data_IF_452147498084
#
_entry.id   IF_452147498084
#
_cell.length_a   1.000
_cell.length_b   1.000
_cell.length_c   1.000
_cell.angle_alpha   90.00
_cell.angle_beta   90.00
_cell.angle_gamma   90.00
#
_symmetry.space_group_name_H-M   'P 1'
#
loop_
_entity.id
_entity.type
_entity.pdbx_description
1 polymer ?
#
# COMPACT_ATOMS: atom_id res chain seq x y z
N UNK A 1 9.25 -16.54 29.83
CA UNK A 1 8.45 -17.31 28.61
C UNK A 1 8.61 -16.08 27.69
N UNK A 2 7.63 -15.34 27.97
CA UNK A 2 7.09 -14.36 26.87
C UNK A 2 8.97 -12.94 27.30
N UNK A 3 9.27 -13.26 27.97
CA UNK A 3 10.37 -11.96 28.11
C UNK A 3 11.55 -12.06 27.13
N UNK A 4 11.61 -13.43 26.47
CA UNK A 4 12.91 -13.92 25.86
C UNK A 4 12.19 -12.98 24.45
N UNK A 5 11.16 -12.62 24.24
CA UNK A 5 10.83 -11.59 22.73
C UNK A 5 10.11 -10.03 23.64
N UNK A 6 10.69 -9.07 24.09
CA UNK A 6 10.57 -7.97 24.78
C UNK A 6 9.65 -7.19 24.29
N UNK A 7 9.64 -6.80 22.75
CA UNK A 7 9.02 -5.76 22.01
C UNK A 7 7.33 -6.07 21.50
N UNK A 8 7.30 -7.57 21.25
CA UNK A 8 5.90 -8.08 20.99
C UNK A 8 5.24 -7.80 22.33
N UNK A 9 3.79 -7.72 22.32
CA UNK A 9 2.60 -7.06 22.90
C UNK A 9 2.77 -8.43 24.31
N UNK A 10 2.80 -9.63 24.39
CA UNK A 10 2.78 -10.30 25.42
C UNK A 10 4.19 -9.94 26.19
N UNK A 11 5.02 -9.79 25.71
CA UNK A 11 6.52 -9.60 25.88
C UNK A 11 6.47 -8.46 26.93
N UNK A 12 6.11 -7.44 26.52
CA UNK A 12 5.58 -5.56 27.20
C UNK A 12 4.63 -5.78 28.35
N UNK A 13 3.59 -6.56 27.83
CA UNK A 13 2.18 -6.87 28.74
C UNK A 13 3.03 -7.66 30.14
N UNK A 14 3.62 -8.56 30.09
CA UNK A 14 4.19 -9.91 31.58
C UNK A 14 5.97 -9.66 31.45
N UNK A 15 6.49 -8.67 30.71
CA UNK A 15 7.82 -8.53 31.11
C UNK A 15 8.26 -7.12 32.21
N UNK A 16 9.26 -6.90 32.61
CA UNK A 16 9.81 -6.40 33.83
C UNK A 16 9.63 -4.98 33.86
N UNK A 17 8.65 -4.58 32.27
CA UNK A 17 8.35 -3.14 32.66
C UNK A 17 6.84 -2.94 32.52
N UNK A 18 6.51 -4.01 32.88
CA UNK A 18 5.03 -4.10 33.11
C UNK A 18 4.14 -2.45 34.00
N UNK A 19 3.63 -1.84 32.80
CA UNK A 19 2.63 -0.70 33.18
C UNK A 19 1.79 -1.19 34.02
N UNK A 20 1.52 -1.01 35.25
CA UNK A 20 0.32 -1.68 36.21
C UNK A 20 -1.19 -1.60 35.96
N UNK A 21 -1.55 -0.55 34.37
CA UNK A 21 -2.66 -0.18 34.14
C UNK A 21 -3.13 -1.23 32.45
N UNK A 22 -2.45 -1.54 32.16
CA UNK A 22 -2.43 -2.41 31.19
C UNK A 22 -3.04 -3.49 31.14
N UNK A 23 -2.20 -4.70 32.27
CA UNK A 23 -2.25 -5.82 32.73
C UNK A 23 -2.50 -6.06 33.73
N UNK A 24 -4.42 -6.18 33.42
CA UNK A 24 -5.12 -6.24 35.28
C UNK A 24 -5.53 -7.77 34.69
N UNK A 25 -5.56 -9.02 35.72
CA UNK A 25 -5.86 -10.30 35.68
C UNK A 25 -7.54 -9.95 36.32
N UNK A 26 -8.08 -10.82 35.77
CA UNK A 26 -9.65 -10.46 35.93
C UNK A 26 -9.99 -11.09 37.89
N UNK A 27 -10.94 -11.54 38.08
CA UNK A 27 -11.28 -11.87 39.45
C UNK A 27 -10.57 -13.45 40.19
N UNK A 28 -10.48 -14.40 39.11
CA UNK A 28 -9.71 -15.13 39.04
C UNK A 28 -8.82 -15.45 39.00
N UNK A 29 -7.56 -14.01 38.47
CA UNK A 29 -6.38 -14.09 38.67
C UNK A 29 -5.80 -14.47 36.68
N UNK A 30 -7.14 -14.52 35.88
CA UNK A 30 -6.75 -14.90 34.03
C UNK A 30 -6.67 -13.79 33.56
N UNK A 31 -6.31 -13.50 32.61
CA UNK A 31 -5.84 -12.14 31.57
C UNK A 31 -6.58 -12.99 30.52
N UNK A 32 -7.60 -12.06 30.43
CA UNK A 32 -8.44 -11.81 29.30
C UNK A 32 -7.41 -11.01 28.10
N UNK A 33 -6.94 -11.99 26.85
CA UNK A 33 -6.25 -11.19 25.70
C UNK A 33 -7.07 -12.01 24.41
N UNK A 34 -6.96 -10.86 23.29
CA UNK A 34 -7.13 -11.37 22.27
C UNK A 34 -8.54 -11.97 21.62
N UNK A 35 -9.69 -11.38 22.05
CA UNK A 35 -11.03 -11.95 22.08
C UNK A 35 -11.76 -12.39 20.73
N UNK A 36 -10.43 -11.57 19.65
CA UNK A 36 -11.34 -11.90 18.12
C UNK A 36 -10.01 -12.96 17.73
N UNK A 37 -9.17 -13.48 18.51
CA UNK A 37 -8.22 -14.26 17.89
C UNK A 37 -8.64 -15.86 18.00
N UNK A 38 -8.69 -17.14 17.10
CA UNK A 38 -9.27 -18.00 17.52
C UNK A 38 -7.95 -18.45 17.96
N UNK A 39 -8.35 -19.58 19.22
CA UNK A 39 -7.84 -20.84 19.95
C UNK A 39 -6.05 -21.15 19.24
N UNK A 40 -6.39 -22.15 18.13
CA UNK A 40 -5.56 -22.58 17.32
C UNK A 40 -4.25 -21.54 16.46
N UNK A 41 -4.69 -20.02 16.33
CA UNK A 41 -4.42 -19.30 16.22
C UNK A 41 -3.01 -18.82 17.04
N UNK A 42 -3.86 -18.54 18.45
CA UNK A 42 -3.42 -17.89 19.71
C UNK A 42 -2.36 -18.98 20.06
N UNK A 43 -3.09 -20.79 19.83
CA UNK A 43 -1.42 -21.49 20.51
C UNK A 43 -0.53 -21.19 19.61
N UNK A 44 -0.32 -21.06 18.61
CA UNK A 44 0.87 -21.01 17.35
C UNK A 44 0.95 -19.68 17.91
N UNK A 45 0.94 -18.88 18.21
CA UNK A 45 1.66 -17.11 19.07
C UNK A 45 2.54 -17.89 20.04
N UNK A 46 1.71 -18.58 20.99
CA UNK A 46 2.36 -18.70 22.54
C UNK A 46 3.54 -20.23 22.41
N UNK A 47 3.19 -20.53 21.18
CA UNK A 47 4.57 -21.56 21.08
C UNK A 47 5.69 -20.38 20.07
N UNK A 48 5.72 -19.85 19.73
CA UNK A 48 6.84 -18.64 19.30
C UNK A 48 6.99 -18.10 20.50
N UNK A 49 7.02 -18.18 21.42
CA UNK A 49 7.76 -17.53 22.43
C UNK A 49 8.88 -18.70 23.46
N UNK A 50 8.70 -19.78 23.23
CA UNK A 50 8.44 -21.69 22.77
C UNK A 50 10.08 -21.86 21.85
N UNK A 51 9.66 -21.33 21.21
CA UNK A 51 10.80 -22.10 19.73
C UNK A 51 11.23 -20.75 19.07
N UNK A 52 11.18 -19.71 18.97
CA UNK A 52 11.28 -18.64 18.17
C UNK A 52 10.81 -18.62 16.64
N UNK A 53 9.94 -19.30 16.49
CA UNK A 53 9.33 -19.87 15.21
C UNK A 53 7.54 -19.93 15.20
N UNK A 54 7.05 -19.61 14.20
CA UNK A 54 5.36 -20.16 14.05
C UNK A 54 5.15 -21.01 13.16
N UNK A 55 4.79 -21.69 13.14
CA UNK A 55 4.44 -23.00 12.35
C UNK A 55 2.68 -22.49 11.79
N UNK A 56 2.06 -22.28 10.91
CA UNK A 56 1.06 -21.76 10.35
C UNK A 56 -0.31 -22.96 10.21
N UNK A 57 -0.99 -22.92 11.40
CA UNK A 57 -1.79 -23.85 11.64
C UNK A 57 -2.46 -24.60 10.52
N UNK A 58 -3.08 -26.01 10.54
CA UNK A 58 -3.77 -26.73 9.76
C UNK A 58 -5.04 -25.88 8.94
N UNK A 59 -5.99 -25.80 8.22
CA UNK A 59 -6.96 -24.75 8.04
C UNK A 59 -7.10 -23.43 8.81
N UNK A 60 -5.73 -22.60 9.12
CA UNK A 60 -5.99 -21.03 9.07
C UNK A 60 -4.87 -20.38 7.83
N UNK A 61 -5.49 -19.50 7.54
CA UNK A 61 -4.75 -18.88 6.29
C UNK A 61 -3.61 -17.81 6.52
N UNK A 62 -2.99 -17.52 5.81
CA UNK A 62 -1.71 -16.76 6.22
C UNK A 62 -1.58 -15.51 6.06
N UNK A 63 -3.42 -14.77 5.86
CA UNK A 63 -3.45 -13.62 6.26
C UNK A 63 -4.02 -13.34 7.74
N UNK A 64 -4.93 -14.69 7.93
CA UNK A 64 -5.55 -14.41 9.43
C UNK A 64 -4.38 -14.99 10.26
N UNK A 65 -3.29 -15.59 10.12
CA UNK A 65 -2.07 -15.47 10.57
C UNK A 65 -1.39 -14.28 10.54
N UNK A 66 -1.59 -13.72 9.99
CA UNK A 66 -0.47 -11.93 9.34
C UNK A 66 -1.48 -10.91 10.53
N UNK A 67 -2.36 -10.99 10.37
CA UNK A 67 -3.45 -10.08 11.10
C UNK A 67 -2.80 -10.53 13.03
N UNK A 68 -2.93 -11.75 13.14
CA UNK A 68 -2.83 -12.38 14.84
C UNK A 68 -1.48 -11.54 15.17
N UNK A 69 0.13 -12.22 13.79
CA UNK A 69 0.82 -11.49 14.10
C UNK A 69 1.01 -10.05 14.22
N UNK A 70 0.43 -9.18 13.45
CA UNK A 70 0.12 -7.56 13.61
C UNK A 70 -0.34 -7.10 14.87
N UNK A 71 -1.25 -7.73 15.51
CA UNK A 71 -2.56 -7.50 16.70
C UNK A 71 -0.85 -7.83 17.88
N UNK A 72 -0.27 -9.13 18.00
CA UNK A 72 0.62 -9.29 18.51
C UNK A 72 1.77 -8.54 18.93
N UNK A 73 2.07 -7.93 17.81
CA UNK A 73 3.51 -7.01 17.68
C UNK A 73 4.58 -8.01 17.57
N UNK A 74 4.57 -9.38 16.71
CA UNK A 74 5.45 -10.19 16.30
C UNK A 74 5.81 -10.05 14.88
N UNK A 75 6.99 -9.59 14.35
CA UNK A 75 7.66 -9.77 13.06
C UNK A 75 7.21 -11.00 12.04
N UNK A 76 6.45 -10.89 10.97
CA UNK A 76 5.86 -11.87 10.36
C UNK A 76 7.23 -11.82 8.99
N UNK A 77 8.16 -12.47 9.55
CA UNK A 77 9.17 -12.45 8.46
C UNK A 77 9.66 -14.41 8.17
N UNK A 78 10.06 -14.63 7.02
CA UNK A 78 10.18 -16.09 6.65
C UNK A 78 11.35 -16.48 7.35
N UNK A 79 11.69 -15.76 8.79
CA UNK A 79 12.68 -16.42 9.77
C UNK A 79 11.89 -16.56 10.61
N UNK A 80 10.78 -16.03 10.64
CA UNK A 80 9.81 -16.17 12.00
C UNK A 80 8.56 -17.48 11.42
N UNK A 81 8.05 -17.39 10.58
CA UNK A 81 6.60 -17.70 9.85
C UNK A 81 7.12 -19.08 9.29
N UNK A 82 6.59 -20.42 9.48
CA UNK A 82 7.07 -21.16 8.60
C UNK A 82 5.38 -21.56 8.02
N UNK A 83 4.86 -21.97 6.48
CA UNK A 83 3.64 -22.04 6.54
C UNK A 83 3.96 -23.10 4.97
N UNK A 84 3.04 -23.95 4.84
CA UNK A 84 2.39 -24.88 3.84
C UNK A 84 2.82 -23.85 2.01
N UNK A 85 1.27 -23.05 2.54
CA UNK A 85 1.10 -22.08 1.27
C UNK A 85 2.39 -21.16 0.99
N UNK A 86 3.34 -21.13 0.46
CA UNK A 86 4.46 -20.34 0.18
C UNK A 86 3.51 -18.86 -1.07
N UNK A 87 2.75 -19.91 -2.25
CA UNK A 87 2.08 -18.34 -2.41
C UNK A 87 1.68 -17.18 -1.50
N UNK A 88 0.58 -17.83 -0.67
CA UNK A 88 -0.03 -16.75 0.41
C UNK A 88 1.36 -16.08 1.17
N UNK A 89 2.34 -16.71 1.61
CA UNK A 89 3.18 -16.53 2.52
C UNK A 89 4.25 -15.27 1.44
N UNK A 90 4.46 -15.64 0.52
CA UNK A 90 5.28 -14.90 -0.59
C UNK A 90 4.13 -13.14 -0.91
N UNK A 91 2.76 -13.30 -0.95
CA UNK A 91 2.07 -12.58 -1.94
C UNK A 91 1.93 -11.97 0.04
N UNK A 92 2.14 -12.10 0.93
CA UNK A 92 2.40 -10.87 2.38
C UNK A 92 3.49 -10.10 2.74
N UNK A 93 4.48 -11.35 2.30
CA UNK A 93 6.14 -10.34 2.18
C UNK A 93 6.15 -9.46 0.98
N UNK A 94 5.67 -10.08 0.02
CA UNK A 94 5.31 -8.49 -1.18
C UNK A 94 4.89 -7.46 -0.91
N UNK A 95 3.95 -7.67 -0.28
CA UNK A 95 2.67 -6.25 0.21
C UNK A 95 3.51 -5.51 1.30
N UNK A 96 4.26 -6.12 1.99
CA UNK A 96 5.41 -5.38 2.92
C UNK A 96 6.23 -4.55 2.01
N UNK A 97 7.11 -5.53 0.91
CA UNK A 97 7.94 -4.75 0.48
C UNK A 97 7.21 -3.60 -0.61
N UNK A 98 5.56 -3.53 -0.91
CA UNK A 98 5.52 -3.42 -1.52
C UNK A 98 5.45 -1.84 -1.17
N UNK A 99 4.84 -1.54 -0.16
CA UNK A 99 4.79 -0.15 1.05
C UNK A 99 5.47 0.32 1.29
N UNK A 100 7.09 -0.08 1.82
CA UNK A 100 7.79 0.52 1.79
C UNK A 100 8.45 1.16 1.05
N UNK A 101 8.63 0.46 -0.43
CA UNK A 101 9.18 0.85 -1.61
C UNK A 101 8.22 2.16 -2.16
N UNK A 102 6.83 2.05 -2.03
CA UNK A 102 5.84 3.13 -2.07
C UNK A 102 5.88 4.55 -1.16
N UNK A 103 5.77 3.82 0.32
CA UNK A 103 6.99 5.12 0.83
C UNK A 103 7.62 5.59 0.72
N UNK A 104 8.63 5.57 0.13
CA UNK A 104 9.88 5.98 -0.36
C UNK A 104 9.41 6.55 -1.54
N UNK A 105 8.53 6.13 -2.50
CA UNK A 105 8.04 7.20 -3.44
C UNK A 105 7.27 8.26 -2.92
N UNK A 106 6.30 8.04 -2.21
CA UNK A 106 5.70 8.91 -1.71
C UNK A 106 6.08 10.25 -0.82
N UNK A 107 7.71 9.84 -0.35
CA UNK A 107 8.39 10.63 0.47
C UNK A 107 9.17 11.81 -0.55
N UNK A 108 9.87 10.69 -1.13
CA UNK A 108 11.09 11.43 -2.07
C UNK A 108 10.46 11.98 -3.54
N UNK A 109 9.61 11.44 -3.80
CA UNK A 109 9.44 11.93 -5.46
C UNK A 109 7.95 12.56 -5.89
N UNK A 110 6.96 12.43 -4.89
CA UNK A 110 5.59 12.52 -4.67
C UNK A 110 5.41 13.67 -3.71
N UNK A 111 5.40 13.91 -2.59
CA UNK A 111 5.51 14.96 -1.81
C UNK A 111 5.64 16.58 -2.32
N UNK A 112 7.16 16.04 -2.98
CA UNK A 112 7.49 17.63 -3.27
C UNK A 112 6.45 18.29 -4.44
N UNK A 113 5.56 17.15 -5.48
CA UNK A 113 5.11 17.92 -6.48
C UNK A 113 3.85 18.01 -5.47
N UNK A 114 3.43 17.40 -4.56
CA UNK A 114 1.84 17.79 -3.41
C UNK A 114 2.33 18.95 -3.50
N UNK A 115 3.25 19.41 -2.12
CA UNK A 115 4.08 20.79 -1.90
C UNK A 115 3.77 21.79 -2.87
N UNK A 116 4.39 21.76 -3.63
CA UNK A 116 4.35 22.50 -4.74
C UNK A 116 3.33 22.92 -5.29
N UNK A 117 2.20 22.10 -5.59
CA UNK A 117 0.94 22.43 -5.75
C UNK A 117 0.15 23.08 -4.59
N UNK A 118 0.10 22.30 -3.79
CA UNK A 118 -1.08 23.25 -2.46
C UNK A 118 -0.08 24.50 -2.08
N UNK A 119 1.08 24.80 -2.51
CA UNK A 119 1.60 26.49 -2.38
C UNK A 119 1.32 27.25 -3.33
N UNK A 120 0.56 26.56 -4.47
CA UNK A 120 0.36 27.55 -5.34
C UNK A 120 -1.43 27.51 -5.10
N UNK A 121 -1.94 27.09 -4.08
CA UNK A 121 -3.59 27.28 -3.84
C UNK A 121 -4.11 25.98 -4.10
N UNK A 122 -3.54 24.81 -4.53
CA UNK A 122 -4.34 24.07 -5.47
C UNK A 122 -4.94 22.78 -4.24
N UNK A 123 -5.91 22.81 -4.39
CA UNK A 123 -6.77 21.10 -3.06
C UNK A 123 -6.47 20.14 -3.32
N UNK A 124 -6.61 19.73 -4.89
CA UNK A 124 -6.25 18.50 -5.20
C UNK A 124 -4.82 18.62 -5.73
N UNK A 125 -4.32 17.04 -6.22
CA UNK A 125 -2.88 16.96 -6.81
C UNK A 125 -3.38 15.96 -7.88
N UNK A 126 -3.64 16.27 -9.02
CA UNK A 126 -3.11 15.27 -9.84
C UNK A 126 -1.88 14.84 -10.59
N UNK A 127 -1.19 13.48 -10.11
CA UNK A 127 -0.42 13.05 -10.82
C UNK A 127 -0.21 12.08 -12.07
N UNK A 128 0.48 11.94 -12.55
CA UNK A 128 0.63 11.14 -14.14
C UNK A 128 2.17 10.79 -14.08
N UNK A 129 2.35 9.83 -13.52
CA UNK A 129 3.59 8.80 -13.95
C UNK A 129 3.94 8.43 -15.73
N UNK A 130 4.82 8.81 -16.21
CA UNK A 130 5.18 8.22 -17.56
C UNK A 130 6.11 7.62 -17.65
N UNK A 131 6.96 7.48 -18.76
CA UNK A 131 8.30 6.78 -19.20
C UNK A 131 8.83 7.49 -19.97
N UNK A 132 10.09 7.49 -20.68
CA UNK A 132 10.41 8.06 -21.59
C UNK A 132 10.54 7.53 -22.92
N UNK A 133 9.47 6.05 -23.14
CA UNK A 133 8.79 6.00 -23.73
C UNK A 133 7.65 6.51 -24.78
N UNK A 134 6.99 7.51 -23.68
CA UNK A 134 5.67 7.91 -24.05
C UNK A 134 6.42 9.14 -24.19
N UNK A 135 5.45 9.14 -25.61
CA UNK A 135 5.48 10.47 -26.18
C UNK A 135 4.74 11.36 -26.56
N UNK A 136 4.32 12.29 -25.70
CA UNK A 136 3.39 13.34 -25.15
C UNK A 136 3.30 14.51 -26.30
N UNK A 137 2.64 14.64 -27.63
CA UNK A 137 2.31 15.57 -28.43
C UNK A 137 1.18 15.84 -28.57
N UNK A 138 0.75 17.18 -27.94
CA UNK A 138 -0.40 17.62 -28.07
C UNK A 138 -0.24 18.71 -29.21
N UNK A 139 -1.93 18.82 -29.54
CA UNK A 139 -1.91 19.71 -30.59
C UNK A 139 -1.99 21.55 -29.99
N UNK A 140 -0.99 22.26 -30.84
CA UNK A 140 -1.44 23.28 -30.29
C UNK A 140 -3.02 24.05 -30.45
N UNK A 141 -3.47 23.63 -31.41
CA UNK A 141 -4.80 24.49 -31.86
C UNK A 141 -6.01 23.84 -30.97
N UNK A 142 -5.72 22.52 -30.84
CA UNK A 142 -6.93 21.43 -30.58
C UNK A 142 -6.32 20.99 -28.67
N UNK A 143 -6.03 21.53 -27.64
CA UNK A 143 -5.61 21.30 -26.13
C UNK A 143 -6.24 19.90 -25.76
N UNK A 144 -5.84 18.66 -25.50
CA UNK A 144 -6.87 17.72 -24.52
C UNK A 144 -7.32 18.89 -23.43
N UNK A 145 -8.61 18.53 -23.36
CA UNK A 145 -9.41 19.20 -22.04
C UNK A 145 -9.01 19.00 -20.62
N UNK A 146 -8.28 18.29 -20.80
CA UNK A 146 -7.72 17.63 -19.05
C UNK A 146 -6.22 17.31 -19.01
N UNK A 147 -5.44 18.38 -20.01
CA UNK A 147 -3.63 18.02 -20.20
C UNK A 147 -2.75 18.64 -18.97
N UNK A 148 -2.78 20.04 -19.10
CA UNK A 148 -1.69 20.73 -18.64
C UNK A 148 -2.08 20.94 -16.84
N UNK A 149 -3.43 22.00 -17.39
CA UNK A 149 -3.16 23.25 -16.14
C UNK A 149 -3.20 22.53 -14.41
N UNK A 150 -3.80 21.37 -14.79
CA UNK A 150 -3.51 21.15 -13.09
C UNK A 150 -2.90 19.25 -12.78
N UNK A 151 -2.11 18.65 -13.66
CA UNK A 151 -1.44 17.77 -13.92
C UNK A 151 -0.22 18.03 -14.04
N UNK A 152 0.59 17.18 -12.51
CA UNK A 152 1.94 16.96 -12.39
C UNK A 152 2.68 15.61 -12.87
N UNK A 153 4.04 15.64 -13.95
CA UNK A 153 4.02 14.67 -14.43
C UNK A 153 5.77 14.13 -13.87
N UNK A 154 5.86 12.97 -13.58
CA UNK A 154 6.45 12.18 -13.21
C UNK A 154 7.13 11.36 -14.36
N UNK A 155 8.89 11.09 -14.61
CA UNK A 155 9.19 10.53 -15.76
C UNK A 155 9.90 9.40 -15.12
N UNK A 156 9.37 8.18 -14.73
CA UNK A 156 10.44 7.34 -13.84
C UNK A 156 9.87 5.91 -14.16
N UNK A 157 10.55 4.88 -14.88
CA UNK A 157 10.37 4.03 -15.62
C UNK A 157 10.01 2.94 -14.30
N UNK A 158 10.85 3.05 -12.88
CA UNK A 158 10.75 2.52 -11.30
C UNK A 158 9.33 2.80 -11.01
N UNK A 159 8.67 3.64 -11.06
CA UNK A 159 7.45 4.42 -10.33
C UNK A 159 6.52 3.51 -11.56
N UNK A 160 6.67 3.74 -12.54
CA UNK A 160 6.08 3.38 -13.56
C UNK A 160 5.70 1.71 -13.41
N UNK A 161 6.61 0.71 -13.70
CA UNK A 161 6.72 -0.43 -13.02
C UNK A 161 6.05 -0.88 -11.90
N UNK A 162 6.28 0.01 -10.97
CA UNK A 162 5.64 -0.32 -9.47
C UNK A 162 3.60 -0.59 -9.76
N UNK A 163 3.36 0.11 -10.20
CA UNK A 163 2.12 0.68 -10.84
C UNK A 163 1.31 -0.28 -11.68
N UNK A 164 2.63 -1.27 -12.32
CA UNK A 164 1.98 -1.85 -13.33
C UNK A 164 1.38 -3.34 -12.91
N UNK A 165 1.70 -3.31 -11.41
CA UNK A 165 1.07 -4.95 -11.03
C UNK A 165 -0.24 -3.92 -9.95
N UNK A 166 -1.75 -4.47 -10.09
CA UNK A 166 -2.53 -4.42 -9.47
C UNK A 166 -2.44 -4.21 -7.78
N UNK A 167 -1.84 -5.14 -7.47
CA UNK A 167 -1.52 -5.42 -5.88
C UNK A 167 -0.34 -4.35 -5.37
N UNK A 168 0.21 -3.85 -6.21
CA UNK A 168 1.22 -2.83 -5.80
C UNK A 168 0.16 -1.06 -5.64
N UNK A 169 -1.27 -1.03 -6.86
CA UNK A 169 -1.92 0.52 -6.67
C UNK A 169 -2.66 -0.11 -5.55
N UNK A 170 -3.18 -1.67 -5.22
CA UNK A 170 -3.91 -1.22 -4.06
C UNK A 170 -3.20 -0.94 -3.08
N UNK A 171 -1.79 -1.77 -2.31
CA UNK A 171 -1.04 -1.01 -1.37
C UNK A 171 -0.53 0.58 -1.51
N UNK A 172 -0.51 1.04 -2.56
CA UNK A 172 -0.79 2.37 -2.45
C UNK A 172 -1.54 3.22 -2.07
N UNK A 173 -2.53 3.11 -2.26
CA UNK A 173 -3.90 3.11 -1.89
C UNK A 173 -4.30 2.91 -0.69
N UNK A 174 -3.94 2.10 0.30
CA UNK A 174 -3.89 1.87 1.51
C UNK A 174 -2.75 3.08 2.59
N UNK A 175 -1.51 2.80 1.57
CA UNK A 175 -0.80 3.79 2.35
C UNK A 175 -1.09 5.62 2.46
N UNK A 176 -1.81 6.16 1.27
CA UNK A 176 -2.18 6.84 0.86
C UNK A 176 -3.83 7.43 1.82
N UNK A 177 -4.41 6.40 2.14
CA UNK A 177 -5.25 6.58 3.10
C UNK A 177 -4.91 6.41 4.50
N UNK A 178 -4.22 5.86 4.82
CA UNK A 178 -3.35 6.09 6.35
C UNK A 178 -2.97 6.82 6.64
N UNK A 179 -1.81 7.67 5.34
CA UNK A 179 -1.79 9.17 5.51
C UNK A 179 -2.91 10.87 5.27
N UNK A 180 -3.47 10.05 5.44
CA UNK A 180 -4.86 11.20 5.23
C UNK A 180 -4.81 12.02 4.24
N UNK A 181 -4.31 11.34 2.64
CA UNK A 181 -4.10 12.12 1.58
C UNK A 181 -5.00 11.54 0.45
N UNK A 182 -6.27 12.06 0.90
CA UNK A 182 -7.58 11.67 0.30
C UNK A 182 -7.75 12.29 -0.96
N UNK A 183 -7.16 13.40 -1.29
CA UNK A 183 -7.41 14.22 -2.60
C UNK A 183 -6.07 13.79 -3.66
N UNK A 184 -5.14 13.26 -3.71
CA UNK A 184 -4.14 13.01 -4.38
C UNK A 184 -4.58 11.98 -5.62
N UNK A 185 -4.76 12.21 -7.03
CA UNK A 185 -4.92 11.36 -7.72
C UNK A 185 -3.69 10.94 -8.60
N UNK A 186 -2.93 9.71 -8.55
CA UNK A 186 -1.71 9.10 -9.07
C UNK A 186 -2.24 8.09 -9.68
N UNK A 187 -1.91 8.08 -11.50
CA UNK A 187 -1.94 6.92 -12.16
C UNK A 187 -1.05 7.39 -13.62
N UNK A 188 -1.14 5.53 -14.06
CA UNK A 188 0.15 5.50 -15.09
C UNK A 188 -0.62 5.54 -16.37
N UNK A 189 -2.36 5.66 -16.64
CA UNK A 189 -3.04 5.58 -17.35
C UNK A 189 -4.14 6.82 -17.15
N UNK A 190 -5.01 7.27 -18.42
CA UNK A 190 -6.09 7.99 -18.77
C UNK A 190 -5.15 9.63 -19.27
N UNK A 191 -3.87 9.53 -18.86
CA UNK A 191 -3.29 10.95 -19.56
C UNK A 191 -3.21 10.73 -21.18
N UNK A 192 -3.90 12.08 -21.96
CA UNK A 192 -4.09 12.31 -23.13
C UNK A 192 -1.98 12.21 -24.04
N UNK A 193 -1.62 11.62 -24.60
CA UNK A 193 -0.31 11.55 -25.40
C UNK A 193 -0.36 11.79 -26.74
N UNK A 194 -0.86 11.62 -27.60
CA UNK A 194 -0.84 12.13 -29.13
C UNK A 194 -2.19 12.51 -29.74
N UNK A 195 -2.30 12.90 -30.59
CA UNK A 195 -3.80 13.41 -31.59
C UNK A 195 -3.93 12.35 -32.16
N UNK A 196 -4.90 11.77 -32.12
CA UNK A 196 -5.36 10.31 -33.27
C UNK A 196 -6.06 11.22 -34.47
N UNK A 197 -6.91 11.91 -33.85
CA UNK A 197 -7.50 12.30 -35.27
C UNK A 197 -8.51 13.93 -34.79
N UNK A 198 -9.00 14.41 -35.77
CA UNK A 198 -10.11 15.56 -35.34
C UNK A 198 -11.69 15.47 -36.33
N UNK A 199 -12.67 14.88 -35.09
CA UNK A 199 -14.18 14.88 -35.42
C UNK A 199 -14.38 16.49 -35.92
N UNK A 200 -14.92 16.24 -36.93
CA UNK A 200 -16.09 17.23 -37.45
C UNK A 200 -17.26 17.06 -37.49
N UNK A 201 -18.16 17.47 -36.96
CA UNK A 201 -19.71 17.47 -37.40
C UNK A 201 -20.11 18.38 -37.80
N UNK A 202 -21.43 18.65 -38.37
CA UNK A 202 -22.01 19.50 -39.18
C UNK A 202 -22.44 19.72 -37.87
N UNK A 203 -22.31 21.60 -37.53
CA UNK A 203 -23.05 21.89 -36.95
C UNK A 203 -21.93 22.51 -35.05
N UNK A 204 -21.26 21.56 -34.88
CA UNK A 204 -20.28 21.64 -33.80
C UNK A 204 -18.48 21.95 -34.12
N UNK A 205 -18.14 22.40 -33.13
CA UNK A 205 -16.89 22.53 -33.83
C UNK A 205 -16.10 21.71 -33.64
N UNK A 206 -15.06 21.85 -34.28
CA UNK A 206 -14.17 20.37 -34.00
C UNK A 206 -13.46 19.69 -33.11
N UNK A 207 -13.54 18.39 -33.09
CA UNK A 207 -13.18 17.72 -31.67
C UNK A 207 -11.74 17.18 -31.73
N UNK A 208 -10.84 17.41 -31.12
CA UNK A 208 -9.83 16.63 -31.33
C UNK A 208 -9.75 15.24 -30.44
N UNK A 209 -9.81 14.21 -30.96
CA UNK A 209 -9.60 12.77 -29.98
C UNK A 209 -8.06 12.50 -29.87
N UNK A 210 -7.85 12.14 -28.40
CA UNK A 210 -6.38 12.30 -28.27
C UNK A 210 -6.24 10.53 -28.00
N UNK A 211 -5.17 10.13 -28.45
CA UNK A 211 -4.78 9.08 -27.59
C UNK A 211 -4.81 8.37 -26.20
N UNK A 212 -5.21 7.92 -25.14
CA UNK A 212 -4.87 8.01 -24.07
C UNK A 212 -3.87 6.15 -23.81
N UNK A 213 -2.84 6.60 -22.86
CA UNK A 213 -2.59 5.43 -22.69
C UNK A 213 -3.28 4.46 -22.32
N UNK A 214 -3.38 3.59 -22.85
CA UNK A 214 -4.54 2.16 -22.37
C UNK A 214 -3.36 1.61 -22.10
N UNK A 215 -2.69 0.86 -21.64
CA UNK A 215 -1.73 -0.70 -21.48
C UNK A 215 -2.75 -1.33 -21.06
N UNK A 216 -2.75 -2.81 -21.37
CA UNK A 216 -3.13 -3.85 -21.63
C UNK A 216 -3.86 -4.52 -19.76
N UNK A 217 -4.46 -4.36 -19.03
CA UNK A 217 -5.01 -4.85 -18.56
C UNK A 217 -4.46 -6.59 -18.46
N UNK A 218 -3.99 -7.38 -17.50
CA UNK A 218 -3.72 -8.76 -17.36
C UNK A 218 -5.00 -9.22 -16.68
#
# INVERSE_FOLDING_TARGET
>A
TFTSQPNTMLGRMFGSGREPNFTRPNEKGDYEVAEEIGSTVFQAILDYYKKGIIHCPDGISVPELREACDYFCISFECSTIKCRDLSALMHELSNDGAHIQFEFYLRETILPLMVASAQSGERECHIVVLTNDDVVDWNEEYPPQMGEEYSQIIDSKKLYRFFKYIESRDVAKSVLKESGLKKIRLGIEGYPTYKEKVKKRPGVPPEAIYNYVQRPSI
#
